data_IF_822129599312
#
_entry.id   IF_822129599312
#
_cell.length_a   1.000
_cell.length_b   1.000
_cell.length_c   1.000
_cell.angle_alpha   90.00
_cell.angle_beta   90.00
_cell.angle_gamma   90.00
#
_symmetry.space_group_name_H-M   'P 1'
#
loop_
_entity.id
_entity.type
_entity.pdbx_description
1 polymer ?
#
# COMPACT_ATOMS: atom_id res chain seq x y z
N UNK A 1 -25.89 -8.39 -25.84
CA UNK A 1 -24.53 -9.28 -25.09
C UNK A 1 -24.89 -9.94 -24.12
N UNK A 2 -24.01 -10.97 -24.27
CA UNK A 2 -24.57 -12.79 -22.96
C UNK A 2 -24.23 -11.98 -21.68
N UNK A 3 -23.32 -11.03 -21.44
CA UNK A 3 -22.52 -10.78 -20.29
C UNK A 3 -23.38 -9.51 -19.37
N UNK A 4 -23.57 -9.82 -18.28
CA UNK A 4 -24.37 -8.49 -17.21
C UNK A 4 -23.16 -8.11 -16.53
N UNK A 5 -23.93 -7.11 -15.62
CA UNK A 5 -23.28 -6.34 -14.73
C UNK A 5 -21.65 -5.45 -15.30
N UNK A 6 -21.64 -5.20 -16.33
CA UNK A 6 -20.64 -4.61 -17.07
C UNK A 6 -19.47 -5.59 -17.89
N UNK A 7 -20.06 -6.74 -17.75
CA UNK A 7 -19.13 -7.90 -18.12
C UNK A 7 -18.43 -7.84 -19.53
N UNK A 8 -17.69 -7.92 -20.18
CA UNK A 8 -17.23 -8.09 -21.44
C UNK A 8 -17.13 -9.10 -22.18
N UNK A 9 -17.49 -9.73 -23.11
CA UNK A 9 -17.76 -10.66 -24.03
C UNK A 9 -16.47 -10.87 -24.58
N UNK A 10 -15.75 -11.81 -24.64
CA UNK A 10 -14.06 -12.05 -25.34
C UNK A 10 -14.49 -13.25 -26.76
N UNK A 11 -15.36 -13.56 -26.82
CA UNK A 11 -15.79 -14.76 -27.63
C UNK A 11 -16.03 -15.63 -27.20
N UNK A 12 -15.68 -16.52 -26.13
CA UNK A 12 -15.38 -17.46 -25.45
C UNK A 12 -16.18 -17.69 -24.36
N UNK A 13 -15.71 -16.61 -23.62
CA UNK A 13 -16.49 -15.98 -21.64
C UNK A 13 -16.77 -14.92 -21.83
N UNK A 14 -17.39 -14.45 -20.50
CA UNK A 14 -17.71 -12.79 -19.84
C UNK A 14 -15.97 -12.38 -18.92
N UNK A 15 -15.39 -11.65 -19.37
CA UNK A 15 -14.64 -11.10 -18.12
C UNK A 15 -15.12 -10.28 -17.53
N UNK A 16 -15.58 -10.66 -15.97
CA UNK A 16 -16.29 -10.13 -15.21
C UNK A 16 -15.49 -8.79 -14.36
N UNK A 17 -15.94 -7.51 -14.67
CA UNK A 17 -15.31 -6.38 -13.32
C UNK A 17 -15.22 -7.08 -12.05
N UNK A 18 -14.32 -5.81 -11.64
CA UNK A 18 -13.83 -6.08 -9.85
C UNK A 18 -15.36 -6.56 -9.28
N UNK A 19 -15.01 -7.70 -8.42
CA UNK A 19 -16.34 -8.32 -7.44
C UNK A 19 -17.12 -8.36 -7.96
N UNK A 20 -17.42 -8.82 -9.39
CA UNK A 20 -18.63 -9.72 -9.91
C UNK A 20 -17.88 -10.88 -10.47
N UNK A 21 -18.40 -11.88 -10.34
CA UNK A 21 -18.46 -13.56 -10.26
C UNK A 21 -19.38 -14.22 -11.65
N UNK A 22 -19.30 -15.07 -11.99
CA UNK A 22 -20.28 -16.08 -12.73
C UNK A 22 -19.93 -16.16 -14.05
N UNK A 23 -20.39 -17.18 -14.92
CA UNK A 23 -19.95 -17.23 -16.23
C UNK A 23 -20.64 -15.89 -17.01
N UNK A 24 -21.68 -15.34 -16.64
CA UNK A 24 -22.64 -14.19 -17.37
C UNK A 24 -22.22 -12.92 -16.36
N UNK A 25 -21.30 -12.83 -15.79
CA UNK A 25 -21.26 -11.73 -14.37
C UNK A 25 -22.64 -11.37 -13.63
N UNK A 26 -22.93 -12.10 -13.54
CA UNK A 26 -24.52 -12.32 -12.71
C UNK A 26 -24.33 -12.17 -11.16
N UNK A 27 -23.49 -12.39 -10.32
CA UNK A 27 -23.26 -12.93 -8.71
C UNK A 27 -22.31 -12.16 -8.68
N UNK A 28 -22.67 -11.30 -7.02
CA UNK A 28 -21.46 -10.35 -6.09
C UNK A 28 -20.33 -11.32 -5.95
N UNK A 29 -19.35 -11.42 -5.99
CA UNK A 29 -18.15 -11.84 -5.87
C UNK A 29 -18.62 -11.96 -4.03
N UNK A 30 -18.47 -13.21 -3.67
CA UNK A 30 -18.34 -13.40 -2.38
C UNK A 30 -17.91 -12.95 -0.85
N UNK A 31 -16.57 -12.79 -1.96
CA UNK A 31 -15.38 -11.85 -0.26
C UNK A 31 -14.45 -10.83 -1.70
N UNK A 32 -14.85 -9.66 -0.84
CA UNK A 32 -14.07 -8.30 -1.70
C UNK A 32 -13.17 -7.95 -0.47
N UNK A 33 -11.58 -7.72 -1.29
CA UNK A 33 -10.76 -7.28 -0.48
C UNK A 33 -10.66 -5.88 -0.43
N UNK A 34 -10.64 -5.23 -0.08
CA UNK A 34 -10.75 -3.91 0.50
C UNK A 34 -9.37 -3.21 0.37
N UNK A 35 -8.85 -2.34 -0.81
CA UNK A 35 -7.52 -2.28 -1.18
C UNK A 35 -6.76 -1.32 -0.15
N UNK A 36 -5.57 -1.04 -0.27
CA UNK A 36 -4.57 -0.46 0.45
C UNK A 36 -4.81 1.42 0.29
N UNK A 37 -5.49 1.57 -1.03
CA UNK A 37 -5.62 2.85 -0.71
C UNK A 37 -6.87 3.40 -0.26
N UNK A 38 -7.76 2.51 0.92
CA UNK A 38 -8.50 2.80 1.55
C UNK A 38 -8.33 3.07 3.53
N UNK A 39 -7.27 2.47 3.27
CA UNK A 39 -6.77 2.04 4.94
C UNK A 39 -5.75 3.44 5.34
N UNK A 40 -5.23 3.21 6.39
CA UNK A 40 -4.38 4.15 7.23
C UNK A 40 -3.13 4.35 6.51
N UNK A 41 -2.70 5.46 6.23
CA UNK A 41 -1.05 5.49 6.08
C UNK A 41 -0.01 5.70 6.70
N UNK A 42 1.42 5.17 6.44
CA UNK A 42 2.33 5.34 7.75
C UNK A 42 3.70 6.04 6.64
N UNK A 43 3.90 7.17 7.16
CA UNK A 43 5.01 7.66 6.90
C UNK A 43 6.09 7.54 7.38
N UNK A 44 7.04 6.87 6.42
CA UNK A 44 8.53 6.35 7.06
C UNK A 44 9.36 7.24 6.30
N UNK A 45 10.69 7.57 7.23
CA UNK A 45 12.04 7.98 6.80
C UNK A 45 13.01 7.01 6.58
N UNK A 46 13.44 7.38 5.62
CA UNK A 46 14.96 6.18 5.25
C UNK A 46 16.02 7.55 4.90
N UNK A 47 17.06 6.82 5.37
CA UNK A 47 18.77 7.74 5.02
C UNK A 47 18.95 6.47 4.16
N UNK A 48 19.40 6.90 2.87
CA UNK A 48 20.49 6.38 1.99
C UNK A 48 21.96 6.34 2.24
N UNK A 49 22.56 5.36 2.46
CA UNK A 49 23.76 5.66 2.88
C UNK A 49 24.53 5.40 1.58
N UNK A 50 24.40 4.57 0.40
CA UNK A 50 25.52 4.99 -0.94
C UNK A 50 25.23 5.32 -1.99
N UNK A 51 24.77 6.71 -1.61
CA UNK A 51 23.98 7.59 -2.76
C UNK A 51 24.39 8.61 -2.30
N UNK A 52 24.89 9.82 -3.09
CA UNK A 52 25.05 11.22 -2.78
C UNK A 52 23.52 11.91 -3.32
N UNK A 53 23.31 13.37 -2.76
CA UNK A 53 22.32 13.89 -2.88
C UNK A 53 22.44 15.03 -3.97
N UNK A 54 21.45 15.02 -5.02
CA UNK A 54 22.03 15.84 -6.11
C UNK A 54 20.99 17.03 -6.05
N UNK A 55 20.81 18.29 -6.59
CA UNK A 55 19.94 19.49 -6.65
C UNK A 55 18.39 18.85 -7.13
N UNK A 56 18.87 17.87 -8.60
CA UNK A 56 17.54 17.89 -9.43
C UNK A 56 17.05 16.92 -8.53
N UNK A 57 17.59 15.74 -7.44
CA UNK A 57 16.55 15.15 -6.77
C UNK A 57 15.32 15.73 -5.59
N UNK A 58 15.77 17.35 -5.42
CA UNK A 58 15.19 18.00 -4.68
C UNK A 58 13.79 18.08 -5.16
N UNK A 59 13.57 18.15 -6.51
CA UNK A 59 12.32 18.87 -7.54
C UNK A 59 11.55 17.84 -7.86
N UNK A 60 9.89 17.78 -7.49
CA UNK A 60 9.22 16.74 -7.88
C UNK A 60 9.22 16.46 -9.23
N UNK A 61 9.24 17.35 -10.27
CA UNK A 61 9.31 17.35 -11.54
C UNK A 61 10.37 16.59 -12.40
N UNK A 62 11.81 16.84 -11.69
CA UNK A 62 12.72 16.29 -12.48
C UNK A 62 12.88 14.97 -13.03
N UNK A 63 13.83 15.12 -14.07
CA UNK A 63 13.93 13.59 -14.61
C UNK A 63 14.86 12.59 -13.27
N UNK A 64 15.82 13.10 -12.70
CA UNK A 64 16.86 12.83 -11.50
C UNK A 64 15.75 12.35 -10.51
N UNK A 65 15.13 13.00 -10.04
CA UNK A 65 13.64 13.00 -8.59
C UNK A 65 13.33 11.64 -9.32
N UNK A 66 12.20 11.65 -10.67
CA UNK A 66 12.25 10.20 -11.00
C UNK A 66 12.74 9.12 -11.46
N UNK A 67 13.71 9.50 -11.76
CA UNK A 67 14.59 8.27 -11.62
C UNK A 67 15.01 7.52 -10.13
N UNK A 68 15.41 8.66 -9.55
CA UNK A 68 16.07 8.12 -8.22
C UNK A 68 14.86 7.49 -7.32
N UNK A 69 13.20 8.34 -7.59
CA UNK A 69 11.88 7.43 -6.76
C UNK A 69 11.86 5.99 -7.38
N UNK A 70 11.99 5.81 -8.66
CA UNK A 70 11.98 4.55 -9.54
C UNK A 70 13.21 3.43 -8.68
N UNK A 71 13.78 4.25 -8.71
CA UNK A 71 15.04 2.68 -8.08
C UNK A 71 15.23 2.49 -6.82
N UNK A 72 14.66 3.69 -6.20
CA UNK A 72 14.04 3.24 -4.78
C UNK A 72 13.17 2.32 -4.57
N UNK A 73 12.08 2.56 -5.05
CA UNK A 73 10.67 1.56 -4.92
C UNK A 73 11.18 0.42 -5.39
N UNK A 74 11.66 0.17 -6.37
CA UNK A 74 12.52 -1.34 -6.78
C UNK A 74 12.94 -1.88 -5.69
N UNK A 75 13.81 -1.25 -4.96
CA UNK A 75 14.73 -1.46 -4.10
C UNK A 75 14.26 -1.94 -2.43
N UNK A 76 13.13 -1.44 -2.46
CA UNK A 76 12.31 -2.02 -1.17
C UNK A 76 11.36 -2.74 -1.14
N UNK A 77 11.32 -3.35 -2.68
CA UNK A 77 10.55 -4.70 -2.92
C UNK A 77 8.97 -5.04 -2.29
N UNK A 78 8.70 -4.20 -1.97
CA UNK A 78 6.86 -3.93 -1.52
C UNK A 78 6.79 -3.39 -2.95
N UNK A 79 5.02 -3.82 -3.42
CA UNK A 79 4.09 -2.96 -4.47
C UNK A 79 4.08 -1.68 -3.86
N UNK A 80 4.99 -0.85 -4.58
CA UNK A 80 3.83 0.30 -4.12
C UNK A 80 3.06 1.37 -5.07
N UNK A 81 2.01 0.49 -5.03
CA UNK A 81 0.92 1.21 -6.14
C UNK A 81 0.65 2.76 -5.16
N UNK A 82 0.61 3.85 -5.99
CA UNK A 82 0.25 5.34 -5.62
C UNK A 82 0.66 6.18 -4.52
N UNK A 83 1.74 6.00 -4.66
CA UNK A 83 2.83 7.09 -3.15
C UNK A 83 3.53 8.15 -4.16
N UNK A 84 3.09 9.22 -3.49
CA UNK A 84 4.53 10.62 -3.45
C UNK A 84 5.45 10.51 -2.28
N UNK A 85 6.21 10.89 -3.06
CA UNK A 85 7.74 10.26 -2.39
C UNK A 85 8.16 12.22 -2.15
N UNK A 86 8.89 12.27 -0.78
CA UNK A 86 9.43 13.56 -0.41
C UNK A 86 10.89 13.16 -0.68
N UNK A 87 12.08 13.47 -1.24
CA UNK A 87 12.97 13.48 -1.29
C UNK A 87 14.06 14.56 -0.77
N UNK A 88 14.86 14.53 0.08
CA UNK A 88 15.28 15.78 0.75
C UNK A 88 16.75 15.78 1.09
N UNK A 89 17.98 16.46 0.40
CA UNK A 89 19.09 16.60 0.80
C UNK A 89 19.02 16.74 2.49
N UNK A 90 20.28 16.64 3.31
CA UNK A 90 20.97 16.78 4.08
C UNK A 90 20.34 18.69 4.60
N UNK A 91 20.06 18.78 5.68
CA UNK A 91 19.58 20.01 6.24
C UNK A 91 20.96 20.99 6.06
N UNK A 92 20.81 22.17 5.12
CA UNK A 92 21.81 22.74 4.50
C UNK A 92 22.44 23.56 6.80
N UNK A 93 24.10 23.37 6.34
CA UNK A 93 24.11 24.33 8.10
C UNK A 93 24.17 25.21 7.53
N UNK A 94 23.94 26.37 9.17
CA UNK A 94 23.71 27.80 8.79
C UNK A 94 24.96 28.45 8.60
N UNK A 95 26.02 27.81 8.53
CA UNK A 95 27.38 28.20 7.93
C UNK A 95 28.14 27.34 7.15
N UNK A 96 28.75 27.60 6.08
CA UNK A 96 29.66 26.75 4.90
C UNK A 96 31.09 26.51 5.48
N UNK A 97 31.00 25.93 6.68
CA UNK A 97 31.94 24.97 7.25
C UNK A 97 32.13 23.57 6.07
N UNK A 98 33.92 23.37 6.40
CA UNK A 98 33.78 21.95 5.54
C UNK A 98 32.53 21.06 6.08
N UNK A 99 31.59 20.67 5.00
CA UNK A 99 30.42 19.78 5.94
C UNK A 99 31.10 17.97 5.74
N UNK A 100 30.69 17.87 6.75
CA UNK A 100 31.40 16.46 6.88
C UNK A 100 30.96 15.26 5.77
N UNK A 101 31.33 14.68 4.91
CA UNK A 101 31.16 14.03 3.82
C UNK A 101 30.35 12.65 4.20
N UNK A 102 29.54 12.45 4.83
CA UNK A 102 28.58 11.53 5.41
C UNK A 102 28.32 11.12 3.85
N UNK A 103 29.33 10.04 3.27
CA UNK A 103 28.53 9.07 2.33
C UNK A 103 27.43 8.67 2.19
N UNK A 104 26.56 8.95 1.73
CA UNK A 104 25.14 8.82 1.52
C UNK A 104 24.05 9.99 2.44
N UNK A 105 23.61 10.86 1.91
CA UNK A 105 22.84 12.07 2.44
C UNK A 105 21.72 12.29 1.71
N UNK A 106 21.22 11.16 0.95
CA UNK A 106 19.89 11.40 0.79
C UNK A 106 18.89 11.03 1.70
N UNK A 107 17.97 11.33 2.32
CA UNK A 107 16.76 11.64 3.16
C UNK A 107 15.33 11.38 2.19
N UNK A 108 14.58 10.25 2.31
CA UNK A 108 13.27 10.06 1.11
C UNK A 108 12.56 9.78 2.92
N UNK A 109 10.98 10.64 2.66
CA UNK A 109 10.26 10.31 3.55
C UNK A 109 9.68 9.75 2.23
N UNK A 110 8.72 8.81 2.26
CA UNK A 110 7.44 7.83 1.73
C UNK A 110 6.54 7.44 2.97
N UNK A 111 4.99 6.83 2.09
CA UNK A 111 3.96 6.85 3.11
C UNK A 111 2.76 5.56 2.67
N UNK A 112 3.81 4.58 3.37
CA UNK A 112 3.30 3.47 3.40
C UNK A 112 1.59 3.49 3.22
N UNK A 113 0.76 2.89 2.45
CA UNK A 113 -0.48 2.89 2.35
C UNK A 113 -0.92 1.22 3.19
N UNK A 114 -1.50 1.21 4.51
CA UNK A 114 -2.25 0.47 4.56
C UNK A 114 -3.40 -0.51 4.21
N UNK A 115 -3.66 -1.16 4.04
CA UNK A 115 -5.17 -2.30 4.21
C UNK A 115 -5.82 -1.92 5.78
N UNK A 116 -7.36 -1.25 5.30
CA UNK A 116 -8.36 -1.40 6.92
C UNK A 116 -7.79 -2.16 7.86
N UNK A 117 -7.74 -1.24 9.13
CA UNK A 117 -7.04 -2.06 10.20
C UNK A 117 -8.08 -2.13 10.85
N UNK A 118 -7.85 -2.95 11.88
CA UNK A 118 -9.24 -3.22 12.91
C UNK A 118 -9.56 -1.92 13.69
N UNK A 119 -10.53 -1.77 14.38
CA UNK A 119 -10.69 -0.64 15.36
C UNK A 119 -9.85 -0.74 16.23
N UNK A 120 -9.61 -1.98 17.17
CA UNK A 120 -8.42 -1.83 18.62
C UNK A 120 -6.87 -1.90 17.48
N UNK A 121 -7.01 -1.85 16.63
CA UNK A 121 -4.86 -2.17 15.79
C UNK A 121 -4.35 -0.49 16.33
N UNK A 122 -3.40 -0.93 17.21
CA UNK A 122 -1.99 0.63 16.98
C UNK A 122 -1.91 0.56 15.51
N UNK A 123 -2.18 1.70 15.33
CA UNK A 123 -1.06 2.30 13.59
C UNK A 123 0.17 2.47 14.30
N UNK A 124 0.40 3.12 15.62
CA UNK A 124 1.59 2.53 15.76
C UNK A 124 2.57 2.34 15.83
N UNK A 125 1.86 0.34 16.52
CA UNK A 125 2.54 -0.63 16.81
C UNK A 125 2.60 -1.35 15.25
N UNK A 126 1.92 -0.83 14.35
CA UNK A 126 2.14 -1.47 13.20
C UNK A 126 3.05 -0.86 12.41
N UNK A 127 3.52 0.71 12.33
CA UNK A 127 4.38 1.83 12.19
C UNK A 127 5.94 1.02 12.86
N UNK A 128 5.46 0.70 13.97
CA UNK A 128 6.93 0.15 14.50
C UNK A 128 7.22 -1.87 13.82
N UNK A 129 6.55 -2.29 13.64
CA UNK A 129 6.61 -3.35 12.42
C UNK A 129 7.36 -2.89 11.27
N UNK A 130 6.62 -2.18 10.56
CA UNK A 130 7.09 -2.13 9.46
C UNK A 130 8.61 -1.49 9.07
N UNK A 131 8.67 -0.40 10.17
CA UNK A 131 10.05 -0.07 10.48
C UNK A 131 11.25 -1.20 10.65
N UNK A 132 10.91 -2.55 11.83
CA UNK A 132 11.87 -3.41 12.14
C UNK A 132 11.65 -4.10 10.35
N UNK A 133 10.67 -4.88 9.68
CA UNK A 133 10.32 -5.27 8.71
C UNK A 133 11.17 -4.84 7.60
N UNK A 134 11.61 -3.26 7.38
CA UNK A 134 12.18 -2.54 6.69
C UNK A 134 13.79 -2.41 6.76
N UNK A 135 13.96 -2.55 8.17
CA UNK A 135 15.58 -2.84 8.68
C UNK A 135 15.73 -4.14 8.53
N UNK A 136 14.83 -5.26 8.46
CA UNK A 136 15.81 -6.14 8.29
C UNK A 136 15.95 -7.26 7.18
N UNK A 137 15.43 -6.36 6.35
CA UNK A 137 14.66 -6.57 4.50
C UNK A 137 16.29 -5.91 4.16
N UNK A 138 17.46 -4.59 4.69
CA UNK A 138 18.37 -3.97 4.51
C UNK A 138 19.25 -4.80 5.99
N UNK A 139 19.79 -5.79 5.50
CA UNK A 139 20.84 -6.39 6.42
C UNK A 139 22.30 -5.72 5.79
N UNK A 140 23.04 -5.20 6.82
CA UNK A 140 24.39 -4.33 6.90
C UNK A 140 25.09 -5.16 5.96
N UNK A 141 25.12 -6.81 6.32
CA UNK A 141 26.31 -7.57 4.91
C UNK A 141 25.82 -7.31 3.74
N UNK A 142 24.58 -6.86 2.71
CA UNK A 142 24.70 -6.52 1.46
C UNK A 142 25.00 -5.03 0.98
N UNK A 143 25.19 -4.60 1.96
CA UNK A 143 26.05 -3.13 1.65
C UNK A 143 27.02 -2.77 1.35
N UNK A 144 27.93 -4.08 0.17
CA UNK A 144 28.81 -3.66 -0.16
C UNK A 144 29.21 -2.72 -1.11
N UNK A 145 30.06 -1.71 -0.99
CA UNK A 145 30.30 -0.25 -2.30
C UNK A 145 30.42 -1.10 -3.61
N UNK A 146 29.64 -2.00 -4.20
CA UNK A 146 29.84 -2.63 -5.27
C UNK A 146 28.39 -3.24 -4.94
N UNK A 147 27.47 -3.00 -4.26
CA UNK A 147 25.98 -3.17 -4.23
C UNK A 147 25.16 -2.74 -5.54
N UNK A 148 24.63 -3.24 -6.15
CA UNK A 148 23.40 -3.37 -7.80
C UNK A 148 22.15 -2.70 -7.19
N UNK A 149 22.06 -2.12 -6.27
CA UNK A 149 20.84 -1.26 -5.85
C UNK A 149 21.16 0.03 -4.58
N UNK A 150 20.49 0.55 -4.10
CA UNK A 150 19.89 1.34 -3.43
C UNK A 150 20.08 0.94 -1.62
N UNK A 151 21.58 1.23 -1.13
CA UNK A 151 21.43 0.61 0.51
C UNK A 151 20.77 2.03 1.57
N UNK A 152 19.94 1.28 2.06
CA UNK A 152 19.35 2.44 2.85
C UNK A 152 18.84 1.77 4.54
N UNK A 153 18.40 2.58 5.19
CA UNK A 153 17.98 2.34 6.65
C UNK A 153 16.99 3.10 7.18
N UNK A 154 16.11 2.37 7.09
CA UNK A 154 14.71 2.94 8.01
C UNK A 154 15.02 3.95 9.11
N UNK A 155 15.02 5.22 9.34
CA UNK A 155 15.04 5.96 10.65
C UNK A 155 14.32 6.02 11.27
N UNK A 156 12.80 6.33 11.04
CA UNK A 156 11.67 6.50 11.77
C UNK A 156 10.70 5.97 11.18
N UNK A 157 9.37 5.45 12.06
CA UNK A 157 8.10 5.66 11.08
C UNK A 157 7.06 6.32 11.77
N UNK A 158 6.20 6.87 11.16
CA UNK A 158 5.16 8.14 11.83
C UNK A 158 3.61 7.29 11.01
N UNK A 159 2.94 7.54 12.16
CA UNK A 159 1.73 6.60 11.71
C UNK A 159 0.80 8.01 11.35
N UNK A 160 0.37 8.03 10.33
CA UNK A 160 -0.32 9.23 10.36
C UNK A 160 -1.74 8.81 10.05
N UNK A 161 -2.65 9.53 10.50
CA UNK A 161 -4.41 8.78 10.26
C UNK A 161 -4.30 9.64 9.25
N UNK A 162 -4.46 8.85 8.34
CA UNK A 162 -5.38 9.63 7.23
C UNK A 162 -6.78 10.04 8.25
N UNK A 163 -7.19 11.11 7.06
CA UNK A 163 -8.45 11.59 7.19
C UNK A 163 -9.40 10.46 6.72
N UNK A 164 -9.29 9.02 7.86
CA UNK A 164 -10.54 8.15 7.70
C UNK A 164 -11.78 8.71 6.99
N UNK A 165 -11.95 8.72 6.25
CA UNK A 165 -13.42 8.60 5.98
C UNK A 165 -14.51 7.51 6.96
N UNK A 166 -14.93 8.48 8.15
CA UNK A 166 -15.46 8.23 9.00
C UNK A 166 -17.01 7.32 9.16
N UNK A 167 -16.35 6.17 8.25
CA UNK A 167 -18.18 5.30 7.94
C UNK A 167 -17.57 4.36 8.53
N UNK A 168 -18.37 3.46 9.09
CA UNK A 168 -18.09 1.94 9.82
C UNK A 168 -18.22 1.13 8.78
N UNK A 169 -17.25 -0.06 9.21
CA UNK A 169 -17.10 -1.17 8.58
C UNK A 169 -18.07 -1.62 7.37
N UNK A 170 -19.61 -1.64 8.00
CA UNK A 170 -20.56 -1.72 7.41
C UNK A 170 -20.86 -0.94 6.21
N UNK A 171 -20.69 0.31 6.34
CA UNK A 171 -20.88 1.23 5.36
C UNK A 171 -19.66 1.33 4.09
N UNK A 172 -18.44 0.80 4.41
CA UNK A 172 -17.64 0.99 4.27
C UNK A 172 -17.41 -0.30 2.99
N UNK A 173 -18.24 -1.09 3.51
CA UNK A 173 -18.33 -3.06 2.47
C UNK A 173 -19.27 -2.10 1.84
N UNK A 174 -20.47 -1.85 1.79
CA UNK A 174 -21.65 -1.39 1.09
C UNK A 174 -21.20 -0.79 -0.26
N UNK A 175 -20.39 0.17 0.09
CA UNK A 175 -19.56 1.33 -1.10
C UNK A 175 -18.70 0.41 -1.92
N UNK A 176 -18.45 -0.35 -1.24
CA UNK A 176 -17.28 -0.85 -2.25
C UNK A 176 -17.95 -2.35 -3.06
N UNK A 177 -19.12 -2.71 -2.62
CA UNK A 177 -19.51 -3.89 -2.90
C UNK A 177 -20.32 -3.05 -4.45
N UNK A 178 -20.71 -3.87 -5.40
CA UNK A 178 -21.84 -4.04 -6.39
C UNK A 178 -23.35 -3.13 -5.75
N UNK A 179 -23.29 -2.27 -6.56
CA UNK A 179 -24.34 -1.62 -6.14
C UNK A 179 -25.85 -2.38 -6.01
N UNK A 180 -26.14 -3.47 -6.75
CA UNK A 180 -27.01 -4.56 -7.00
C UNK A 180 -27.09 -5.12 -5.87
N UNK A 181 -25.65 -5.30 -5.26
CA UNK A 181 -25.60 -6.65 -4.23
C UNK A 181 -25.10 -5.74 -2.60
N UNK A 182 -25.01 -4.58 -2.39
CA UNK A 182 -24.44 -3.92 -1.03
C UNK A 182 -25.06 -4.14 0.01
N UNK A 183 -26.41 -4.77 -0.34
CA UNK A 183 -27.36 -5.10 1.04
C UNK A 183 -26.52 -6.44 2.36
N UNK A 184 -25.74 -6.79 0.52
CA UNK A 184 -25.49 -8.44 1.18
C UNK A 184 -24.22 -8.32 2.03
N UNK A 185 -23.28 -7.26 1.40
CA UNK A 185 -22.05 -7.48 2.31
C UNK A 185 -22.18 -6.94 3.67
N UNK A 186 -21.30 -7.77 4.48
CA UNK A 186 -21.00 -7.14 5.90
C UNK A 186 -18.91 -7.27 6.54
N UNK A 187 -19.08 -7.03 7.08
CA UNK A 187 -17.60 -6.53 7.64
C UNK A 187 -16.89 -8.01 8.08
N UNK A 188 -16.36 -8.88 7.88
CA UNK A 188 -15.71 -9.64 8.36
C UNK A 188 -14.00 -9.40 9.02
N UNK A 189 -13.83 -9.75 9.89
CA UNK A 189 -12.65 -9.06 10.58
C UNK A 189 -11.16 -10.12 10.68
N UNK A 190 -10.37 -9.99 10.17
CA UNK A 190 -9.17 -11.29 10.41
C UNK A 190 -7.94 -10.80 10.80
N UNK A 191 -6.96 -11.78 11.13
CA UNK A 191 -5.62 -11.21 11.72
C UNK A 191 -5.07 -10.40 11.01
N UNK A 192 -5.08 -10.70 9.55
CA UNK A 192 -4.63 -9.50 8.30
C UNK A 192 -5.36 -8.35 7.61
N UNK A 193 -6.68 -7.75 8.34
CA UNK A 193 -7.69 -7.04 8.20
C UNK A 193 -9.17 -6.85 7.95
N UNK A 194 -9.77 -5.99 7.19
CA UNK A 194 -10.90 -6.52 7.04
C UNK A 194 -11.69 -6.65 5.76
N UNK A 195 -12.51 -7.97 5.57
CA UNK A 195 -12.72 -8.27 4.55
C UNK A 195 -14.23 -7.96 4.39
N UNK A 196 -14.55 -7.55 2.96
CA UNK A 196 -16.34 -7.15 2.85
C UNK A 196 -16.63 -8.74 2.37
N UNK A 197 -17.71 -9.48 3.40
CA UNK A 197 -18.02 -10.87 2.84
C UNK A 197 -19.42 -10.79 2.52
N UNK A 198 -20.23 -11.93 1.96
CA UNK A 198 -21.31 -11.88 2.05
C UNK A 198 -21.30 -13.55 3.30
N UNK A 199 -22.68 -14.08 3.12
CA UNK A 199 -23.12 -15.03 3.77
C UNK A 199 -23.23 -16.48 2.94
N UNK A 200 -21.93 -16.46 1.87
CA UNK A 200 -21.84 -16.94 1.01
C UNK A 200 -20.38 -17.83 1.06
N UNK A 201 -20.23 -16.57 1.58
CA UNK A 201 -18.33 -17.15 2.13
C UNK A 201 -18.09 -17.74 2.67
N UNK A 202 -17.41 -19.09 1.97
CA UNK A 202 -16.78 -20.28 3.06
C UNK A 202 -15.79 -19.62 4.65
N UNK A 203 -15.98 -20.39 5.45
CA UNK A 203 -15.39 -20.39 6.66
C UNK A 203 -15.72 -19.15 7.19
N UNK A 204 -16.91 -18.53 6.71
CA UNK A 204 -17.13 -17.23 7.93
C UNK A 204 -18.34 -18.27 8.93
N UNK A 205 -18.42 -17.35 10.33
CA UNK A 205 -19.57 -17.90 10.59
C UNK A 205 -20.90 -17.42 10.45
N UNK A 206 -22.30 -18.46 10.19
CA UNK A 206 -23.07 -18.00 10.04
C UNK A 206 -22.99 -18.49 8.19
N UNK A 207 -21.85 -18.95 7.69
CA UNK A 207 -21.89 -19.10 6.39
C UNK A 207 -23.37 -20.30 6.06
N UNK A 208 -23.48 -20.39 4.26
CA UNK A 208 -23.99 -21.24 3.87
C UNK A 208 -23.88 -21.35 2.56
N UNK A 209 -23.67 -22.29 2.38
CA UNK A 209 -23.80 -22.67 0.43
C UNK A 209 -24.79 -22.06 -0.40
N UNK A 210 -24.28 -21.29 -1.07
CA UNK A 210 -24.97 -20.42 -2.10
C UNK A 210 -25.14 -21.11 -3.44
N UNK A 211 -24.15 -22.09 -3.86
CA UNK A 211 -24.81 -22.86 -5.14
C UNK A 211 -24.49 -21.78 -6.44
N UNK A 212 -23.02 -21.02 -5.95
CA UNK A 212 -22.63 -19.97 -7.21
C UNK A 212 -23.90 -18.63 -7.07
N UNK A 213 -24.49 -18.40 -6.62
CA UNK A 213 -25.01 -17.69 -6.10
C UNK A 213 -25.76 -16.93 -4.99
#
# INVERSE_FOLDING_TARGET
DPCLNGGRWVGTACLCPPNMDGPRCEFGATTINLTAELGPSVTMMARVTNRDFSEDMADGASPGHRRFAEEFRRTDGMGWDGMGCDIRGPPKPPNPGPVPRSRGSVVVNYRVQLRPLPANASLERRALELLALTNAASPPHRCSPSADGLCFTATSARATRAATLALNDTELCRRHAPANFSRFYFPHRTAHGLLCVTNCTLNVPGSFDCHQG
#
